data_IF_126328076049
#
_entry.id   IF_126328076049
#
_cell.length_a   1.000
_cell.length_b   1.000
_cell.length_c   1.000
_cell.angle_alpha   90.00
_cell.angle_beta   90.00
_cell.angle_gamma   90.00
#
_symmetry.space_group_name_H-M   'P 1'
#
loop_
_entity.id
_entity.type
_entity.pdbx_description
1 polymer ?
#
# COMPACT_ATOMS: atom_id res chain seq x y z
N UNK A 1 -4.27 -13.05 -36.06
CA UNK A 1 -4.15 -14.14 -35.03
C UNK A 1 -4.40 -13.00 -33.93
N UNK A 2 -3.97 -11.21 -33.83
CA UNK A 2 -4.41 -10.45 -32.88
C UNK A 2 -5.83 -10.30 -33.09
N UNK A 3 -6.37 -10.40 -34.15
CA UNK A 3 -8.02 -10.38 -34.56
C UNK A 3 -8.48 -11.48 -33.58
N UNK A 4 -8.31 -12.37 -33.32
CA UNK A 4 -8.89 -13.54 -32.74
C UNK A 4 -9.62 -13.55 -31.26
N UNK A 5 -8.41 -12.53 -30.55
CA UNK A 5 -9.06 -12.27 -28.90
C UNK A 5 -10.38 -10.73 -29.05
N UNK A 6 -10.23 -10.46 -30.25
CA UNK A 6 -11.23 -9.22 -30.11
C UNK A 6 -12.97 -9.41 -30.29
N UNK A 7 -12.78 -10.58 -31.05
CA UNK A 7 -14.37 -10.76 -31.35
C UNK A 7 -14.88 -12.23 -30.31
N UNK A 8 -15.75 -12.04 -29.54
CA UNK A 8 -16.51 -13.27 -28.94
C UNK A 8 -16.06 -14.84 -29.04
N UNK A 9 -15.24 -15.10 -27.54
CA UNK A 9 -15.87 -16.11 -26.66
C UNK A 9 -14.22 -16.18 -25.68
N UNK A 10 -14.55 -16.08 -24.79
CA UNK A 10 -13.10 -17.01 -23.69
C UNK A 10 -12.13 -16.06 -23.47
N UNK A 11 -12.39 -14.88 -22.55
CA UNK A 11 -10.94 -14.01 -22.18
C UNK A 11 -9.90 -15.33 -21.85
N UNK A 12 -8.55 -14.86 -22.86
CA UNK A 12 -7.08 -15.17 -22.62
C UNK A 12 -6.85 -15.07 -21.23
N UNK A 13 -6.83 -15.59 -20.01
CA UNK A 13 -6.16 -15.29 -18.61
C UNK A 13 -5.32 -14.81 -18.34
N UNK A 14 -5.29 -13.31 -18.62
CA UNK A 14 -3.76 -12.89 -18.21
C UNK A 14 -4.10 -12.25 -17.00
N UNK A 15 -2.86 -12.76 -16.55
CA UNK A 15 -2.83 -12.26 -14.90
C UNK A 15 -1.52 -10.89 -14.71
N UNK A 16 -1.47 -10.57 -14.19
CA UNK A 16 -0.72 -9.22 -13.72
C UNK A 16 0.00 -9.22 -12.49
N UNK A 17 1.06 -9.25 -12.56
CA UNK A 17 2.06 -9.08 -11.71
C UNK A 17 3.30 -7.77 -11.60
N UNK A 18 3.02 -6.89 -10.39
CA UNK A 18 3.05 -5.68 -10.44
C UNK A 18 4.19 -5.30 -9.22
N UNK A 19 5.49 -5.19 -9.10
CA UNK A 19 6.20 -4.58 -8.28
C UNK A 19 6.96 -3.11 -8.36
N UNK A 20 6.53 -2.47 -7.28
CA UNK A 20 6.85 -1.08 -6.65
C UNK A 20 8.15 -1.10 -6.08
N UNK A 21 9.12 -0.47 -6.87
CA UNK A 21 10.48 0.01 -6.38
C UNK A 21 10.97 1.52 -6.42
N UNK A 22 10.32 2.55 -5.66
CA UNK A 22 10.84 3.82 -6.11
C UNK A 22 11.78 4.48 -6.55
N UNK A 23 13.07 3.76 -6.15
CA UNK A 23 14.25 4.48 -6.46
C UNK A 23 14.94 3.92 -7.10
N UNK A 24 14.41 2.62 -7.95
CA UNK A 24 15.68 1.81 -8.69
C UNK A 24 15.26 2.46 -10.41
N UNK A 25 16.25 2.63 -11.36
CA UNK A 25 16.13 3.10 -12.58
C UNK A 25 15.96 1.41 -13.23
N UNK A 26 15.44 1.77 -14.31
CA UNK A 26 14.46 0.93 -15.28
C UNK A 26 15.59 -0.61 -15.58
N UNK A 27 16.49 0.02 -15.77
CA UNK A 27 18.04 -1.28 -16.14
C UNK A 27 18.03 -2.17 -14.53
N UNK A 28 18.32 -1.36 -13.69
CA UNK A 28 17.94 -2.18 -12.03
C UNK A 28 16.62 -3.00 -11.59
N UNK A 29 15.64 -2.24 -12.27
CA UNK A 29 14.35 -3.01 -12.00
C UNK A 29 14.26 -4.24 -12.75
N UNK A 30 14.79 -4.57 -14.10
CA UNK A 30 15.24 -5.15 -15.41
C UNK A 30 15.00 -6.28 -14.40
N UNK A 31 16.77 -6.40 -14.11
CA UNK A 31 17.56 -7.13 -13.73
C UNK A 31 17.29 -7.67 -12.39
N UNK A 32 16.74 -6.89 -11.48
CA UNK A 32 17.17 -7.01 -9.84
C UNK A 32 15.49 -7.70 -9.63
N UNK A 33 14.33 -7.24 -10.54
CA UNK A 33 13.34 -8.00 -9.94
C UNK A 33 12.33 -8.43 -11.38
N UNK A 34 12.25 -7.78 -12.68
CA UNK A 34 11.39 -8.19 -13.25
C UNK A 34 12.18 -9.86 -13.90
N UNK A 35 13.22 -9.67 -14.34
CA UNK A 35 14.24 -11.01 -14.88
C UNK A 35 13.62 -12.15 -14.00
N UNK A 36 13.88 -12.34 -12.39
CA UNK A 36 13.50 -13.05 -11.32
C UNK A 36 12.03 -13.88 -11.73
N UNK A 37 11.64 -12.28 -11.87
CA UNK A 37 9.72 -12.81 -11.74
C UNK A 37 9.34 -13.68 -13.22
N UNK A 38 10.09 -12.97 -13.83
CA UNK A 38 9.93 -13.90 -15.66
C UNK A 38 10.04 -15.19 -15.58
N UNK A 39 12.00 -15.78 -14.61
CA UNK A 39 11.92 -17.10 -14.79
C UNK A 39 11.57 -18.16 -13.98
N UNK A 40 10.48 -17.64 -12.85
CA UNK A 40 9.86 -18.09 -12.00
C UNK A 40 8.54 -18.42 -12.90
N UNK A 41 7.88 -17.44 -13.55
CA UNK A 41 6.70 -17.39 -14.55
C UNK A 41 7.13 -18.45 -15.59
N UNK A 42 8.19 -18.35 -16.26
CA UNK A 42 8.58 -19.43 -17.22
C UNK A 42 8.49 -20.99 -17.14
N UNK A 43 8.73 -20.80 -15.19
CA UNK A 43 8.51 -22.53 -15.29
C UNK A 43 7.13 -23.32 -14.58
N UNK A 44 6.19 -22.11 -15.23
CA UNK A 44 4.70 -22.47 -14.71
C UNK A 44 4.40 -23.28 -15.94
N UNK A 45 3.66 -24.71 -16.10
CA UNK A 45 2.93 -25.73 -16.97
C UNK A 45 1.87 -24.33 -17.53
N UNK A 46 1.38 -24.95 -19.00
CA UNK A 46 0.69 -24.48 -19.74
C UNK A 46 1.18 -22.88 -19.80
N UNK A 47 1.82 -21.95 -19.75
CA UNK A 47 1.84 -20.65 -20.12
C UNK A 47 2.33 -20.47 -21.39
N UNK A 48 1.45 -19.59 -22.37
CA UNK A 48 1.37 -19.27 -23.54
C UNK A 48 2.51 -18.24 -23.87
N UNK A 49 2.79 -16.89 -23.18
CA UNK A 49 3.28 -16.14 -22.87
C UNK A 49 3.66 -15.32 -22.03
N UNK A 50 4.59 -15.00 -21.57
CA UNK A 50 5.12 -13.60 -20.65
C UNK A 50 5.56 -12.64 -21.12
N UNK A 51 4.78 -11.35 -20.97
CA UNK A 51 5.29 -10.37 -21.10
C UNK A 51 5.89 -9.18 -20.03
N UNK A 52 6.63 -8.59 -20.04
CA UNK A 52 7.27 -7.50 -19.44
C UNK A 52 7.37 -6.10 -19.74
N UNK A 53 7.13 -5.02 -19.00
CA UNK A 53 7.38 -3.60 -18.95
C UNK A 53 8.45 -3.47 -17.70
N UNK A 54 9.55 -2.68 -17.65
CA UNK A 54 10.26 -2.24 -16.78
C UNK A 54 10.09 -0.45 -17.14
N UNK A 55 9.97 0.08 -16.10
CA UNK A 55 10.22 1.01 -15.53
C UNK A 55 10.95 1.88 -14.65
N UNK A 56 11.45 3.51 -14.50
CA UNK A 56 10.97 3.69 -13.36
C UNK A 56 10.76 3.46 -12.01
N UNK A 57 11.20 2.77 -11.12
CA UNK A 57 10.66 2.27 -10.21
C UNK A 57 9.42 1.61 -10.07
N UNK A 58 9.48 0.87 -11.60
CA UNK A 58 7.80 0.04 -11.97
C UNK A 58 8.61 -1.45 -12.46
N UNK A 59 8.08 -2.62 -11.59
CA UNK A 59 8.19 -3.76 -12.97
C UNK A 59 6.48 -3.78 -12.84
N UNK A 60 6.26 -4.39 -14.23
CA UNK A 60 5.07 -5.36 -14.51
C UNK A 60 5.15 -6.65 -15.52
N UNK A 61 4.81 -7.60 -15.01
CA UNK A 61 4.73 -9.04 -15.65
C UNK A 61 3.31 -9.53 -15.91
N UNK A 62 3.03 -9.76 -17.37
CA UNK A 62 1.90 -10.02 -17.68
C UNK A 62 2.24 -11.71 -17.94
N UNK A 63 1.20 -12.46 -17.20
CA UNK A 63 1.54 -14.04 -17.40
C UNK A 63 0.10 -14.18 -18.33
N UNK A 64 0.00 -14.88 -19.33
CA UNK A 64 -0.98 -15.32 -20.76
C UNK A 64 -0.66 -16.74 -20.44
N UNK A 65 -2.14 -17.86 -20.19
CA UNK A 65 -1.78 -18.98 -20.13
C UNK A 65 -2.89 -19.67 -20.69
N UNK A 66 -2.88 -20.67 -21.64
CA UNK A 66 -3.65 -21.19 -22.40
C UNK A 66 -5.21 -21.10 -22.06
N UNK A 67 -6.58 -21.27 -23.14
CA UNK A 67 -7.38 -20.92 -23.01
C UNK A 67 -8.16 -22.35 -21.88
N UNK A 68 -7.46 -23.36 -22.11
CA UNK A 68 -8.23 -24.80 -21.44
C UNK A 68 -7.19 -24.95 -20.13
N UNK A 69 -6.74 -24.05 -19.12
CA UNK A 69 -6.87 -23.68 -17.99
C UNK A 69 -7.13 -22.65 -17.12
N UNK A 70 -8.09 -23.41 -15.91
CA UNK A 70 -9.11 -22.62 -15.33
C UNK A 70 -8.45 -21.37 -14.46
N UNK A 71 -8.78 -20.00 -14.42
CA UNK A 71 -8.68 -19.00 -14.12
C UNK A 71 -7.97 -18.74 -12.50
N UNK A 72 -8.85 -19.79 -11.18
CA UNK A 72 -8.16 -20.07 -10.47
C UNK A 72 -6.87 -20.42 -9.94
N UNK A 73 -6.69 -21.88 -10.79
CA UNK A 73 -5.79 -22.82 -10.58
C UNK A 73 -4.35 -21.84 -11.23
N UNK A 74 -4.99 -21.26 -12.62
CA UNK A 74 -3.63 -20.31 -13.03
C UNK A 74 -3.36 -19.53 -11.72
N UNK A 75 -4.30 -18.89 -11.58
CA UNK A 75 -4.12 -17.90 -10.40
C UNK A 75 -3.16 -18.75 -8.65
N UNK A 76 -3.47 -19.40 -8.78
CA UNK A 76 -2.67 -20.54 -7.50
C UNK A 76 -1.44 -20.76 -7.69
N UNK A 77 -0.70 -21.39 -9.15
CA UNK A 77 -0.07 -21.41 -9.53
C UNK A 77 1.48 -20.45 -9.71
N UNK A 78 0.54 -18.91 -10.29
CA UNK A 78 1.30 -17.92 -10.05
C UNK A 78 1.83 -17.84 -8.57
N UNK A 79 0.92 -17.45 -7.55
CA UNK A 79 1.11 -17.37 -6.28
C UNK A 79 2.12 -18.30 -5.81
N UNK A 80 2.47 -19.54 -6.06
CA UNK A 80 3.07 -20.31 -5.64
C UNK A 80 4.48 -20.01 -6.09
N UNK A 81 4.70 -19.61 -6.89
CA UNK A 81 5.80 -19.28 -7.89
C UNK A 81 6.31 -17.45 -7.38
N UNK A 82 5.57 -16.49 -7.13
CA UNK A 82 5.73 -15.36 -6.65
C UNK A 82 6.01 -15.71 -4.68
N UNK A 83 5.11 -16.51 -4.42
CA UNK A 83 6.11 -16.41 -3.02
C UNK A 83 7.55 -17.36 -2.85
N UNK A 84 7.76 -17.80 -3.79
CA UNK A 84 8.95 -18.56 -4.14
C UNK A 84 10.06 -17.89 -4.54
N UNK A 85 9.82 -16.48 -5.31
CA UNK A 85 10.58 -15.55 -5.46
C UNK A 85 10.42 -14.56 -4.87
N UNK A 86 9.89 -14.12 -4.05
CA UNK A 86 9.81 -13.11 -3.24
C UNK A 86 10.63 -13.44 -2.38
N UNK A 87 11.18 -14.52 -1.59
CA UNK A 87 12.76 -14.77 -0.79
C UNK A 87 13.70 -14.36 -1.56
N UNK A 88 13.67 -14.25 -3.07
CA UNK A 88 15.08 -14.11 -3.72
C UNK A 88 15.09 -12.37 -4.19
N UNK A 89 13.91 -11.86 -3.68
CA UNK A 89 14.18 -10.35 -4.11
C UNK A 89 14.22 -9.55 -2.68
N UNK A 90 15.56 -9.39 -2.44
CA UNK A 90 15.34 -8.28 -1.09
C UNK A 90 14.12 -6.83 -1.10
N UNK A 91 13.56 -6.91 0.51
CA UNK A 91 12.40 -6.88 0.61
C UNK A 91 11.93 -5.10 0.36
N UNK A 92 13.87 -4.27 0.34
CA UNK A 92 13.86 -3.19 0.80
C UNK A 92 13.91 -2.91 -1.30
N UNK A 93 13.55 -3.42 -2.02
CA UNK A 93 13.71 -3.67 -3.89
C UNK A 93 12.07 -3.39 -3.98
N UNK A 94 10.72 -4.45 -3.11
CA UNK A 94 9.74 -4.34 -3.09
C UNK A 94 9.21 -5.61 -2.89
N UNK A 95 7.74 -5.78 -3.21
CA UNK A 95 7.41 -6.87 -3.20
C UNK A 95 6.38 -7.35 -3.99
N UNK A 96 6.52 -8.47 -4.99
CA UNK A 96 5.81 -8.48 -6.22
C UNK A 96 4.16 -9.01 -5.59
N UNK A 97 3.42 -8.03 -6.38
CA UNK A 97 1.77 -8.44 -5.96
C UNK A 97 1.37 -8.88 -7.23
N UNK A 98 0.34 -9.62 -6.95
CA UNK A 98 -0.33 -10.32 -7.54
C UNK A 98 -1.81 -8.97 -8.16
N UNK A 99 -2.06 -8.22 -9.00
CA UNK A 99 -3.27 -7.36 -9.57
C UNK A 99 -4.74 -8.51 -9.68
N UNK A 100 -5.51 -7.76 -9.20
CA UNK A 100 -7.10 -8.49 -9.03
C UNK A 100 -7.55 -8.86 -10.57
N UNK A 101 -8.43 -9.69 -10.78
CA UNK A 101 -8.64 -10.37 -12.30
C UNK A 101 -9.51 -9.04 -12.42
N UNK A 102 -8.42 -8.32 -13.45
CA UNK A 102 -9.14 -7.63 -14.72
C UNK A 102 -9.39 -8.32 -15.59
N UNK A 103 -11.06 -8.45 -15.87
CA UNK A 103 -11.10 -8.56 -17.58
C UNK A 103 -11.43 -7.24 -18.34
N UNK A 104 -11.63 -6.99 -19.47
CA UNK A 104 -11.99 -5.90 -20.02
C UNK A 104 -13.94 -5.54 -19.89
N UNK A 105 -13.93 -6.64 -19.52
CA UNK A 105 -15.66 -6.70 -19.20
C UNK A 105 -15.74 -6.55 -17.54
N UNK A 106 -14.69 -6.42 -16.41
CA UNK A 106 -14.81 -6.59 -15.31
C UNK A 106 -14.68 -5.05 -14.87
N UNK A 107 -15.21 -3.91 -15.30
CA UNK A 107 -15.50 -2.54 -14.99
C UNK A 107 -16.74 -2.18 -15.02
N UNK A 108 -17.62 -2.60 -14.36
CA UNK A 108 -18.94 -2.71 -14.07
C UNK A 108 -19.78 -1.16 -14.14
N UNK A 109 -18.84 -0.79 -13.23
CA UNK A 109 -19.66 0.34 -13.21
C UNK A 109 -18.61 1.77 -12.43
N UNK A 110 -18.71 2.61 -13.58
CA UNK A 110 -17.58 4.31 -12.52
C UNK A 110 -18.89 5.15 -12.05
N UNK A 111 -18.34 5.83 -11.26
CA UNK A 111 -18.55 7.14 -10.50
C UNK A 111 -18.03 7.95 -10.29
N UNK A 112 -18.78 9.04 -10.15
CA UNK A 112 -17.48 10.57 -9.50
C UNK A 112 -18.17 10.68 -8.14
N UNK A 113 -17.28 10.94 -7.54
CA UNK A 113 -18.01 11.64 -5.86
C UNK A 113 -17.73 13.40 -6.16
N UNK A 114 -18.80 14.08 -6.17
CA UNK A 114 -19.19 15.60 -6.24
C UNK A 114 -19.40 16.28 -4.83
N UNK A 115 -18.94 17.26 -4.50
CA UNK A 115 -19.29 18.13 -3.69
C UNK A 115 -20.26 18.56 -3.71
N UNK A 116 -21.68 18.84 -2.84
CA UNK A 116 -22.69 19.25 -3.23
C UNK A 116 -22.71 20.50 -3.20
N UNK A 117 -22.92 21.79 -3.85
CA UNK A 117 -23.14 23.23 -4.10
C UNK A 117 -23.26 23.57 -2.66
N UNK A 118 -22.59 24.29 -2.08
CA UNK A 118 -22.21 25.46 -0.62
C UNK A 118 -21.42 24.09 0.24
N UNK A 119 -20.82 23.24 -0.50
CA UNK A 119 -20.48 22.55 1.08
C UNK A 119 -18.82 22.62 -0.15
N UNK A 120 -18.16 23.08 -0.92
CA UNK A 120 -16.75 23.19 -1.44
C UNK A 120 -15.58 23.33 -0.21
N UNK A 121 -16.15 24.65 0.32
CA UNK A 121 -15.02 24.82 1.54
C UNK A 121 -14.81 23.52 2.93
N UNK A 122 -15.84 22.94 2.70
CA UNK A 122 -16.00 21.53 3.87
C UNK A 122 -15.13 20.32 3.70
N UNK A 123 -15.24 20.15 2.01
CA UNK A 123 -14.83 18.84 1.41
C UNK A 123 -13.82 19.13 0.05
N UNK A 124 -12.51 19.40 0.31
CA UNK A 124 -11.86 19.15 -0.64
C UNK A 124 -11.32 17.71 -1.16
N UNK A 125 -10.64 17.81 -2.21
CA UNK A 125 -9.90 16.80 -2.68
C UNK A 125 -9.88 14.91 -1.74
N UNK A 126 -8.67 15.80 -0.56
CA UNK A 126 -8.67 15.08 0.46
C UNK A 126 -9.65 14.15 1.11
N UNK A 127 -10.95 14.99 1.51
CA UNK A 127 -11.55 14.56 2.53
C UNK A 127 -12.66 13.79 1.82
N UNK A 128 -12.70 14.01 -0.08
CA UNK A 128 -13.76 13.32 -0.92
C UNK A 128 -13.05 11.67 -1.00
N UNK A 129 -11.30 11.32 -1.34
CA UNK A 129 -10.92 10.26 -0.83
C UNK A 129 -11.20 9.87 -0.07
N UNK A 130 -10.99 10.40 1.45
CA UNK A 130 -11.40 9.58 2.53
C UNK A 130 -12.14 8.93 3.10
N UNK A 131 -13.75 10.15 2.47
CA UNK A 131 -14.93 8.93 2.20
C UNK A 131 -14.83 7.98 1.47
N UNK A 132 -14.34 8.39 0.06
CA UNK A 132 -14.56 7.02 -1.21
C UNK A 132 -13.75 5.93 -0.04
N UNK A 133 -12.67 5.90 0.16
CA UNK A 133 -11.52 4.76 1.02
C UNK A 133 -12.39 4.15 1.89
N UNK A 134 -12.80 4.94 3.19
CA UNK A 134 -13.29 4.48 4.22
C UNK A 134 -14.68 4.28 4.60
N UNK A 135 -15.74 5.03 3.75
CA UNK A 135 -17.46 4.68 4.00
C UNK A 135 -17.32 4.14 2.79
N UNK A 136 -17.42 4.47 1.52
CA UNK A 136 -17.82 4.01 0.45
C UNK A 136 -17.59 2.67 0.08
N UNK A 137 -16.44 2.28 -0.16
CA UNK A 137 -15.61 1.90 -0.49
C UNK A 137 -15.67 0.27 0.63
N UNK A 138 -16.29 0.44 1.93
CA UNK A 138 -16.99 -0.42 2.67
C UNK A 138 -17.89 -1.06 2.56
N UNK A 139 -18.89 -0.09 2.35
CA UNK A 139 -19.88 -0.06 2.37
C UNK A 139 -20.94 -1.65 1.20
N UNK A 140 -20.03 -0.99 -0.12
CA UNK A 140 -20.13 -1.44 -1.24
C UNK A 140 -19.34 -2.68 -1.18
N UNK A 141 -18.28 -2.70 -0.70
CA UNK A 141 -17.24 -4.48 -0.23
C UNK A 141 -18.38 -5.75 0.10
N UNK A 142 -19.40 -5.11 0.62
CA UNK A 142 -20.10 -6.38 1.19
C UNK A 142 -21.30 -7.25 0.50
N UNK A 143 -21.61 -6.05 -1.05
CA UNK A 143 -22.61 -6.36 -1.91
C UNK A 143 -22.11 -7.40 -2.85
N UNK A 144 -23.36 -8.81 -2.97
CA UNK A 144 -22.79 -9.84 -3.44
C UNK A 144 -22.60 -9.55 -5.27
N UNK A 145 -21.29 -10.09 -5.90
CA UNK A 145 -21.01 -9.72 -7.53
C UNK A 145 -19.90 -8.77 -7.49
N UNK A 146 -19.64 -8.07 -6.33
CA UNK A 146 -18.89 -6.69 -6.41
C UNK A 146 -17.44 -7.48 -5.88
N UNK A 147 -16.24 -7.65 -6.39
CA UNK A 147 -15.18 -8.53 -6.62
C UNK A 147 -13.94 -7.19 -5.92
N UNK A 148 -14.02 -6.11 -6.78
CA UNK A 148 -13.02 -5.04 -5.94
C UNK A 148 -13.92 -3.52 -6.50
N UNK A 149 -13.43 -2.31 -5.43
CA UNK A 149 -14.01 -0.92 -5.45
C UNK A 149 -12.22 -0.65 -6.06
N UNK A 150 -11.89 -0.35 -6.73
CA UNK A 150 -10.86 1.01 -7.61
C UNK A 150 -11.45 2.42 -7.15
N UNK A 151 -9.90 3.39 -6.95
CA UNK A 151 -10.32 5.03 -6.35
C UNK A 151 -9.77 5.52 -7.05
N UNK A 152 -9.72 6.43 -7.68
CA UNK A 152 -8.62 7.12 -9.25
C UNK A 152 -9.01 8.42 -8.62
N UNK A 153 -7.88 9.22 -8.54
CA UNK A 153 -7.96 10.60 -7.93
C UNK A 153 -8.30 10.97 -6.54
N UNK A 154 -7.21 12.64 -6.33
CA UNK A 154 -7.55 12.68 -4.96
C UNK A 154 -6.40 12.52 -4.31
N UNK A 155 -6.70 12.95 -3.19
CA UNK A 155 -5.40 13.07 -2.54
C UNK A 155 -5.60 12.10 -1.16
N UNK A 156 -4.42 11.15 -0.40
CA UNK A 156 -4.03 10.29 0.28
C UNK A 156 -4.18 11.16 1.43
N UNK A 157 -4.84 11.06 2.58
CA UNK A 157 -4.53 11.96 3.99
C UNK A 157 -3.72 10.94 4.18
N UNK A 158 -2.52 11.73 4.74
CA UNK A 158 -1.59 10.98 5.92
C UNK A 158 -1.31 12.24 6.58
N UNK A 159 -0.59 11.90 7.83
CA UNK A 159 0.07 12.35 8.71
C UNK A 159 1.47 12.77 8.19
N UNK A 160 1.72 14.11 7.85
CA UNK A 160 3.16 14.57 7.43
C UNK A 160 3.56 15.41 8.73
N UNK A 161 5.00 14.86 9.04
CA UNK A 161 5.79 15.52 10.09
C UNK A 161 6.95 16.69 9.27
N UNK A 162 6.81 17.74 8.85
CA UNK A 162 7.64 18.64 8.04
C UNK A 162 9.25 18.86 9.31
N UNK A 163 9.76 18.25 9.62
CA UNK A 163 11.43 18.88 10.00
C UNK A 163 11.80 19.91 9.57
N UNK A 164 12.15 20.81 10.26
CA UNK A 164 12.91 22.38 10.20
C UNK A 164 14.37 21.85 10.45
N UNK A 165 15.51 21.51 9.56
CA UNK A 165 16.85 21.19 9.83
C UNK A 165 17.42 22.18 10.36
N UNK A 166 17.48 23.15 11.00
CA UNK A 166 17.73 24.46 11.93
C UNK A 166 18.03 24.21 13.15
N UNK A 167 16.82 23.72 13.33
CA UNK A 167 16.05 23.18 14.66
C UNK A 167 16.77 21.57 14.93
N UNK A 168 16.90 20.69 13.99
CA UNK A 168 17.60 19.28 14.39
C UNK A 168 18.78 20.09 14.84
N UNK A 169 19.81 20.80 13.75
CA UNK A 169 20.93 20.72 13.86
C UNK A 169 21.41 21.66 15.24
N UNK A 170 20.41 22.66 15.87
CA UNK A 170 20.25 23.23 17.33
C UNK A 170 20.53 22.52 18.30
N UNK A 171 19.67 21.28 18.33
CA UNK A 171 19.21 20.45 19.44
C UNK A 171 20.16 19.20 19.10
N UNK A 172 20.67 19.03 18.23
CA UNK A 172 21.64 17.61 17.79
C UNK A 172 21.01 16.76 17.62
N UNK A 173 19.99 16.87 16.92
CA UNK A 173 18.44 15.93 16.66
C UNK A 173 19.47 15.16 15.36
N UNK A 174 19.21 13.81 14.81
CA UNK A 174 19.17 13.57 13.74
C UNK A 174 17.70 12.85 13.16
N UNK A 175 17.59 12.75 12.00
CA UNK A 175 16.66 12.34 11.36
C UNK A 175 15.81 11.12 11.56
N UNK A 176 16.92 10.19 11.82
CA UNK A 176 16.72 8.53 12.61
C UNK A 176 16.16 9.08 13.49
N UNK A 177 16.52 9.55 14.61
CA UNK A 177 16.12 9.47 16.61
C UNK A 177 14.76 9.79 15.83
N UNK A 178 13.91 10.76 14.93
CA UNK A 178 13.06 11.44 14.79
C UNK A 178 12.04 10.53 14.24
N UNK A 179 12.71 9.39 13.29
CA UNK A 179 11.93 8.32 12.38
C UNK A 179 11.77 7.47 13.68
N UNK A 180 12.60 6.79 14.69
CA UNK A 180 12.74 5.96 15.53
C UNK A 180 11.47 6.04 16.66
N UNK A 181 11.60 7.24 16.52
CA UNK A 181 10.61 8.06 17.44
C UNK A 181 9.16 8.20 17.60
N UNK A 182 9.18 8.10 15.96
CA UNK A 182 7.40 8.23 15.99
C UNK A 182 7.42 6.64 15.48
N UNK A 183 7.94 5.65 14.93
CA UNK A 183 7.95 3.96 14.69
C UNK A 183 7.67 3.45 16.13
N UNK A 184 8.50 3.73 17.19
CA UNK A 184 8.11 3.04 18.39
C UNK A 184 6.94 3.88 19.11
N UNK A 185 6.39 4.90 19.20
CA UNK A 185 5.73 5.79 19.58
C UNK A 185 3.81 5.21 19.18
N UNK A 186 3.39 4.30 17.85
CA UNK A 186 2.50 4.49 17.33
C UNK A 186 2.34 3.17 17.53
N UNK A 187 2.45 2.31 18.69
CA UNK A 187 2.22 0.33 19.13
C UNK A 187 0.76 0.47 20.27
N UNK A 188 0.07 -0.18 20.14
CA UNK A 188 -0.85 -0.50 21.56
C UNK A 188 0.04 -1.86 21.97
N UNK A 189 0.52 -2.02 23.09
CA UNK A 189 1.07 -2.83 23.57
C UNK A 189 -0.24 -4.15 24.61
N UNK A 190 -0.26 -5.00 24.18
CA UNK A 190 -0.95 -6.02 25.47
C UNK A 190 -0.60 -5.94 26.62
N UNK A 191 -0.73 -5.93 27.57
CA UNK A 191 -0.52 -6.43 28.88
C UNK A 191 -0.98 -7.64 29.53
N UNK A 192 -0.85 -7.91 30.51
CA UNK A 192 -1.38 -9.31 31.04
C UNK A 192 -2.66 -9.16 31.44
N UNK A 193 -3.30 -9.67 32.34
CA UNK A 193 -4.67 -9.53 33.05
C UNK A 193 -4.34 -10.14 34.88
N UNK A 194 -5.08 -8.78 35.64
CA UNK A 194 -5.01 -9.04 36.98
C UNK A 194 -6.44 -9.77 37.34
N UNK A 195 -6.50 -10.89 38.22
CA UNK A 195 -7.56 -11.61 38.52
C UNK A 195 -7.90 -11.06 40.19
N UNK A 196 -9.12 -10.24 39.90
CA UNK A 196 -9.68 -9.73 41.49
C UNK A 196 -10.59 -10.32 41.23
N UNK A 197 -11.41 -11.23 42.35
CA UNK A 197 -12.82 -11.68 42.93
C UNK A 197 -13.14 -11.91 41.85
N UNK A 198 -12.76 -12.94 41.44
CA UNK A 198 -13.46 -13.87 40.18
C UNK A 198 -13.51 -13.44 39.14
N UNK A 199 -13.49 -11.80 38.51
CA UNK A 199 -12.96 -11.46 37.37
C UNK A 199 -11.55 -10.93 37.05
N UNK A 200 -11.37 -11.13 35.79
CA UNK A 200 -10.28 -10.71 34.89
C UNK A 200 -10.19 -9.24 34.68
N UNK A 201 -9.31 -8.38 34.69
CA UNK A 201 -9.33 -7.35 34.23
C UNK A 201 -7.96 -7.21 33.43
N UNK A 202 -8.25 -6.92 32.24
CA UNK A 202 -7.81 -6.77 31.13
C UNK A 202 -6.66 -5.48 31.10
N UNK A 203 -5.16 -5.38 31.07
CA UNK A 203 -4.56 -4.57 31.22
C UNK A 203 -4.31 -4.27 29.44
N UNK A 204 -4.36 -3.31 28.92
CA UNK A 204 -3.81 -2.56 27.60
C UNK A 204 -3.05 -1.59 27.73
N UNK A 205 -1.71 -0.96 26.86
CA UNK A 205 -1.89 0.36 26.43
C UNK A 205 -2.29 0.93 25.20
N UNK A 206 -2.83 2.18 24.99
CA UNK A 206 -3.60 2.70 24.12
C UNK A 206 -2.36 3.28 23.68
N UNK A 207 -1.49 2.98 23.01
CA UNK A 207 -0.34 3.73 22.37
C UNK A 207 -0.71 4.18 20.55
N UNK A 208 -1.92 4.19 20.34
CA UNK A 208 -1.90 4.52 19.15
C UNK A 208 -2.65 5.83 18.80
N UNK A 209 -1.52 6.74 17.68
CA UNK A 209 -1.98 8.36 17.33
C UNK A 209 -3.13 8.30 16.86
N UNK A 210 -4.12 9.02 17.05
CA UNK A 210 -5.53 9.54 17.12
C UNK A 210 -5.81 10.76 16.37
N UNK A 211 -4.58 11.91 16.65
CA UNK A 211 -4.72 13.21 16.25
C UNK A 211 -3.46 14.11 16.24
N UNK A 212 -2.85 14.70 15.56
CA UNK A 212 -1.93 15.85 15.51
C UNK A 212 -1.01 16.17 16.80
N UNK A 213 -1.77 16.12 17.61
CA UNK A 213 -1.34 16.60 19.13
C UNK A 213 -0.48 15.42 19.74
N UNK A 214 -1.25 14.33 19.18
CA UNK A 214 -0.39 13.44 19.95
C UNK A 214 0.91 12.80 19.00
N UNK A 215 0.97 13.21 17.93
CA UNK A 215 2.38 13.13 17.53
C UNK A 215 3.00 14.55 17.93
N UNK A 216 2.63 15.66 18.23
CA UNK A 216 3.71 16.98 18.82
C UNK A 216 4.02 16.32 19.73
N UNK A 217 3.54 16.06 20.56
CA UNK A 217 3.89 15.64 21.80
C UNK A 217 4.78 14.52 22.16
N UNK A 218 5.40 13.77 20.95
CA UNK A 218 6.08 12.76 21.13
C UNK A 218 7.92 13.17 21.08
N UNK A 219 7.99 12.15 22.58
CA UNK A 219 9.42 12.76 23.18
C UNK A 219 11.09 12.49 22.28
N UNK A 220 10.90 12.79 21.66
CA UNK A 220 12.22 12.34 20.56
C UNK A 220 13.58 12.17 20.90
N UNK A 221 14.03 13.19 21.64
CA UNK A 221 15.05 12.54 22.70
C UNK A 221 15.28 13.54 23.82
N UNK A 222 15.96 13.09 24.61
CA UNK A 222 16.45 13.88 26.37
C UNK A 222 17.67 14.84 25.78
N UNK A 223 17.85 15.73 25.95
CA UNK A 223 18.75 16.58 25.96
C UNK A 223 19.44 16.84 27.38
N UNK A 224 19.82 16.92 28.48
CA UNK A 224 20.60 17.56 29.54
C UNK A 224 19.24 17.42 30.71
N UNK A 225 18.50 16.02 30.25
CA UNK A 225 17.21 16.04 31.35
C UNK A 225 16.36 17.31 30.74
N UNK A 226 16.61 17.43 29.69
CA UNK A 226 15.22 18.76 29.11
C UNK A 226 14.27 17.63 27.84
N UNK A 227 13.33 17.19 27.76
CA UNK A 227 12.46 16.29 26.38
C UNK A 227 12.31 16.98 25.47
N UNK A 228 12.79 16.55 24.48
CA UNK A 228 12.49 17.23 22.89
C UNK A 228 11.61 16.65 22.17
N UNK A 229 10.33 17.63 21.92
CA UNK A 229 9.34 17.21 20.85
C UNK A 229 9.40 16.98 19.61
N UNK A 230 8.27 16.34 18.80
CA UNK A 230 8.49 16.59 17.51
C UNK A 230 7.34 18.04 17.15
N UNK A 231 7.00 18.63 18.17
CA UNK A 231 6.92 20.12 17.79
C UNK A 231 7.94 21.21 17.96
N UNK A 232 9.04 20.60 18.45
CA UNK A 232 10.58 21.52 18.70
C UNK A 232 11.20 21.49 17.31
N UNK A 233 11.06 20.11 16.87
CA UNK A 233 11.67 20.16 15.32
C UNK A 233 11.38 19.94 14.10
N UNK A 234 9.88 20.03 14.30
CA UNK A 234 8.95 20.63 13.07
C UNK A 234 7.59 20.41 13.10
N UNK A 235 7.32 20.59 11.76
CA UNK A 235 5.44 21.33 12.05
C UNK A 235 4.75 19.88 11.99
N UNK A 236 3.47 19.26 12.24
CA UNK A 236 3.05 18.30 12.14
C UNK A 236 1.57 19.08 11.46
N UNK A 237 1.47 18.66 10.33
CA UNK A 237 0.05 19.17 9.58
C UNK A 237 -0.48 17.56 8.90
N UNK A 238 -1.64 17.48 8.27
CA UNK A 238 -2.01 16.03 7.24
C UNK A 238 -1.48 16.83 5.54
N UNK A 239 -1.16 16.23 4.92
CA UNK A 239 -0.55 15.90 3.86
C UNK A 239 -0.94 15.22 2.95
N UNK A 240 -0.27 15.17 1.64
CA UNK A 240 -0.31 13.90 0.80
C UNK A 240 1.21 12.85 0.30
N UNK A 241 0.96 12.02 -0.59
CA UNK A 241 2.42 11.50 -0.49
C UNK A 241 2.57 12.82 -2.00
N UNK A 242 4.01 12.96 -2.06
CA UNK A 242 4.03 13.71 -3.29
C UNK A 242 4.78 12.83 -4.40
#
# INVERSE_FOLDING_TARGET
>A
EILRCLVGSEMCIRDRIVTVSPTLAPQEVEQLITMPIEIAMSNIMNVENIRSVSRFGLSVVTVVFKESVPTLDARQLINEQIQTVSGEIPPELGTPEMMPITTGLGEIYQYILKVAPGYEKKYDAMELRTIQDWMVKRQLSGIPGIVEINSFGGYLKQYEVAVDPDALFSLNITIGEVFEALSSNNQNTGGSYIEKMKNAYYIRSEGMITDIKDIEQIVVANRNGIPVHISDVGVVRFGAPK
#
